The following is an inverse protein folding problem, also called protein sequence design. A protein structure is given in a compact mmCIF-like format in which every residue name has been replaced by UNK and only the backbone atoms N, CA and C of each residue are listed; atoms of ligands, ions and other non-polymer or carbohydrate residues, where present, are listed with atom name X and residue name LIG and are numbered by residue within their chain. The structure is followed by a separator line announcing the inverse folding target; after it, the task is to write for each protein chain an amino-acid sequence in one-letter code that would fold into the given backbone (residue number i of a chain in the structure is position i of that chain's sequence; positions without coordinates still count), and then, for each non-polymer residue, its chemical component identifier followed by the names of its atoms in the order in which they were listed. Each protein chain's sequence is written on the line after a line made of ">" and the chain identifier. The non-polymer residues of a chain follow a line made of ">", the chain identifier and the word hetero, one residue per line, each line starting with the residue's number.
data_IF_127984508636
#
_entry.id   IF_127984508636
#
_cell.length_a   1.000
_cell.length_b   1.000
_cell.length_c   1.000
_cell.angle_alpha   90.00
_cell.angle_beta   90.00
_cell.angle_gamma   90.00
#
_symmetry.space_group_name_H-M   'P 1'
#
loop_
_entity.id
_entity.type
_entity.pdbx_description
1 polymer ?
#
# COMPACT_ATOMS: atom_id res chain seq x y z
N UNK A 1 50.34 6.78 17.27
CA UNK A 1 50.10 6.38 16.24
C UNK A 1 50.02 7.12 15.21
N UNK A 2 50.47 6.95 14.12
CA UNK A 2 50.59 7.87 12.42
C UNK A 2 49.22 7.82 12.07
N UNK A 3 49.00 9.34 11.81
CA UNK A 3 47.70 10.14 10.94
C UNK A 3 47.34 8.83 9.90
N UNK A 4 48.23 8.61 8.96
CA UNK A 4 47.91 6.76 7.77
C UNK A 4 47.43 5.74 8.77
N UNK A 5 47.75 5.52 9.85
CA UNK A 5 47.38 4.55 10.21
C UNK A 5 45.76 4.27 10.78
N UNK A 6 45.41 5.99 11.09
CA UNK A 6 44.02 5.97 11.86
C UNK A 6 43.64 6.51 10.30
N UNK A 7 43.47 7.01 9.44
CA UNK A 7 42.95 6.86 8.25
C UNK A 7 42.69 5.48 7.60
N UNK A 8 43.34 4.70 7.18
CA UNK A 8 43.12 3.29 7.11
C UNK A 8 42.33 2.62 7.82
N UNK A 9 42.27 2.59 8.87
CA UNK A 9 41.43 1.91 10.08
C UNK A 9 40.01 2.39 9.89
N UNK A 10 40.10 3.86 9.63
CA UNK A 10 38.69 4.57 8.88
C UNK A 10 38.41 4.15 7.75
N UNK A 11 38.68 4.18 7.14
CA UNK A 11 38.55 3.31 5.81
C UNK A 11 37.96 1.97 5.70
N UNK A 12 38.71 1.22 6.60
CA UNK A 12 38.37 0.02 6.54
C UNK A 12 36.82 -0.29 7.66
N UNK A 13 36.75 0.65 8.87
CA UNK A 13 35.77 0.55 9.01
C UNK A 13 34.56 0.76 8.39
N UNK A 14 34.76 1.91 7.81
CA UNK A 14 33.48 2.45 6.60
C UNK A 14 32.92 1.40 5.75
N UNK A 15 34.03 0.72 5.20
CA UNK A 15 33.71 -0.56 4.32
C UNK A 15 33.45 -2.04 4.84
N UNK A 16 33.60 -1.75 6.33
CA UNK A 16 33.01 -3.05 7.31
C UNK A 16 31.29 -2.21 7.59
N UNK A 17 30.91 -1.38 7.97
CA UNK A 17 30.00 -0.89 8.31
C UNK A 17 28.92 -1.10 6.98
N UNK A 18 29.17 -0.74 5.75
CA UNK A 18 28.63 -0.87 4.67
C UNK A 18 28.13 -2.17 4.28
N UNK A 19 29.46 -3.69 4.32
CA UNK A 19 28.78 -4.84 4.34
C UNK A 19 28.22 -5.38 5.59
N UNK A 20 27.99 -5.01 6.61
CA UNK A 20 27.69 -5.85 7.99
C UNK A 20 26.29 -5.43 8.29
N UNK A 21 26.35 -3.80 8.18
CA UNK A 21 25.48 -3.09 8.86
C UNK A 21 24.62 -2.32 7.41
N UNK A 22 24.97 -1.94 6.45
CA UNK A 22 23.77 -0.75 5.31
C UNK A 22 23.40 -2.06 4.48
N UNK A 23 24.13 -2.78 3.70
CA UNK A 23 23.75 -4.33 3.03
C UNK A 23 22.60 -4.63 3.44
N UNK A 24 22.48 -5.59 4.78
CA UNK A 24 21.60 -6.18 5.27
C UNK A 24 20.27 -5.64 5.93
N UNK A 25 20.58 -4.21 6.50
CA UNK A 25 19.63 -3.39 6.62
C UNK A 25 18.50 -2.76 5.21
N UNK A 26 19.57 -2.65 3.90
CA UNK A 26 18.53 -2.25 3.10
C UNK A 26 17.88 -3.59 2.52
N UNK A 27 18.41 -4.89 2.76
CA UNK A 27 17.92 -6.51 1.97
C UNK A 27 16.29 -6.13 3.21
N UNK A 28 16.64 -5.82 4.28
CA UNK A 28 15.53 -5.98 5.47
C UNK A 28 14.48 -4.58 4.89
N UNK A 29 14.68 -3.91 4.60
CA UNK A 29 13.91 -3.02 3.45
C UNK A 29 12.95 -3.08 2.76
N UNK A 30 14.22 -3.97 1.57
CA UNK A 30 13.16 -4.17 0.66
C UNK A 30 12.42 -5.30 0.98
N UNK A 31 12.65 -5.93 1.32
CA UNK A 31 11.46 -7.31 1.97
C UNK A 31 10.10 -6.87 2.60
N UNK A 32 10.55 -5.78 3.83
CA UNK A 32 9.30 -4.98 4.45
C UNK A 32 8.79 -4.18 3.00
N UNK A 33 9.00 -3.77 2.04
CA UNK A 33 8.65 -2.99 0.85
C UNK A 33 7.88 -3.83 0.12
N UNK A 34 8.43 -5.19 -0.01
CA UNK A 34 7.47 -6.44 -0.92
C UNK A 34 6.33 -6.63 0.05
N UNK A 35 6.46 -6.61 0.81
CA UNK A 35 5.46 -7.19 1.61
C UNK A 35 3.99 -6.04 2.21
N UNK A 36 4.63 -4.86 1.87
CA UNK A 36 3.67 -3.45 2.25
C UNK A 36 2.93 -3.70 0.42
N UNK A 37 3.88 -3.91 -0.62
CA UNK A 37 2.83 -4.00 -1.92
C UNK A 37 1.81 -4.97 -1.99
N UNK A 38 2.43 -6.34 -1.39
CA UNK A 38 1.33 -7.20 -1.78
C UNK A 38 0.21 -6.95 -0.24
N UNK A 39 0.70 -6.40 0.65
CA UNK A 39 -0.95 -5.75 1.41
C UNK A 39 -1.57 -4.87 0.96
N UNK A 40 -1.01 -3.96 0.44
CA UNK A 40 -2.26 -2.96 -0.59
C UNK A 40 -2.92 -3.53 -2.05
N UNK A 41 -1.61 -4.27 -2.32
CA UNK A 41 -2.70 -5.47 -3.23
C UNK A 41 -3.68 -6.25 -2.93
N UNK A 42 -3.68 -6.95 -1.70
CA UNK A 42 -4.85 -7.70 -1.03
C UNK A 42 -6.20 -6.84 -0.68
N UNK A 43 -5.39 -5.75 -0.49
CA UNK A 43 -7.02 -4.41 0.53
C UNK A 43 -7.31 -4.00 -0.74
N UNK A 44 -6.80 -3.91 -2.20
CA UNK A 44 -7.86 -3.40 -3.23
C UNK A 44 -8.46 -4.48 -3.50
N UNK A 45 -8.06 -6.05 -3.38
CA UNK A 45 -8.70 -6.95 -3.87
C UNK A 45 -9.96 -7.02 -3.71
N UNK A 46 -9.58 -6.88 -1.85
CA UNK A 46 -10.96 -7.21 -1.01
C UNK A 46 -12.28 -6.20 -1.08
N UNK A 47 -11.77 -4.65 -1.34
CA UNK A 47 -12.46 -3.51 -1.44
C UNK A 47 -13.05 -3.50 -2.80
N UNK A 48 -12.67 -4.56 -3.95
CA UNK A 48 -13.58 -4.40 -5.11
C UNK A 48 -14.58 -5.72 -4.83
N UNK A 49 -14.24 -6.65 -4.00
CA UNK A 49 -15.34 -7.36 -3.67
C UNK A 49 -16.68 -7.03 -2.33
N UNK A 50 -16.04 -6.03 -1.63
CA UNK A 50 -17.21 -5.14 -0.95
C UNK A 50 -17.69 -4.31 -1.45
N UNK A 51 -17.45 -3.46 -2.83
CA UNK A 51 -18.04 -2.43 -3.92
C UNK A 51 -19.04 -3.11 -4.63
N UNK A 52 -18.44 -4.05 -5.28
CA UNK A 52 -19.42 -5.49 -6.15
C UNK A 52 -20.86 -6.03 -5.25
N UNK A 53 -20.38 -6.20 -3.95
CA UNK A 53 -21.77 -6.65 -2.89
C UNK A 53 -22.25 -5.27 -2.79
N UNK A 54 -21.87 -4.29 -1.96
CA UNK A 54 -22.51 -2.43 -1.97
C UNK A 54 -23.50 -2.45 -3.42
N UNK A 55 -23.06 -2.25 -4.72
CA UNK A 55 -23.57 -2.06 -6.02
C UNK A 55 -24.67 -3.05 -5.91
N UNK A 56 -24.54 -4.08 -6.04
CA UNK A 56 -25.66 -5.46 -5.67
C UNK A 56 -27.17 -5.23 -4.88
N UNK A 57 -26.36 -4.91 -3.44
CA UNK A 57 -27.45 -4.22 -2.28
C UNK A 57 -28.29 -3.32 -2.83
N UNK A 58 -27.29 -1.81 -3.73
CA UNK A 58 -28.12 -0.83 -3.93
C UNK A 58 -28.94 -0.96 -5.38
N UNK A 59 -28.71 -2.11 -6.30
CA UNK A 59 -29.62 -2.23 -7.09
C UNK A 59 -30.90 -3.06 -6.66
N UNK A 60 -31.01 -4.44 -5.32
CA UNK A 60 -31.89 -4.58 -5.01
C UNK A 60 -32.76 -3.32 -4.24
N UNK A 61 -32.08 -2.55 -3.71
CA UNK A 61 -32.87 -1.72 -3.13
C UNK A 61 -33.65 -1.01 -3.76
N UNK A 62 -32.79 0.04 -5.07
CA UNK A 62 -33.43 0.49 -5.81
C UNK A 62 -34.80 0.08 -6.96
N UNK A 63 -34.54 -1.57 -6.86
CA UNK A 63 -35.94 -2.04 -7.51
C UNK A 63 -37.18 -1.79 -6.70
N UNK A 64 -36.99 -1.64 -5.23
CA UNK A 64 -38.43 -1.64 -3.45
C UNK A 64 -38.64 -0.03 -4.23
N UNK A 65 -39.93 -0.68 -3.97
CA UNK A 65 -41.02 1.01 -4.25
C UNK A 65 -40.46 1.25 -2.84
N UNK A 66 -40.07 1.01 -1.47
CA UNK A 66 -39.93 1.67 -0.25
C UNK A 66 -38.63 2.20 0.11
N UNK A 67 -37.43 1.85 -0.98
CA UNK A 67 -35.70 1.84 -0.35
C UNK A 67 -35.07 2.91 -1.81
N UNK A 68 -35.64 3.27 -2.81
CA UNK A 68 -35.28 3.61 -3.47
C UNK A 68 -33.90 5.07 -3.28
N UNK A 69 -34.57 5.89 -2.35
CA UNK A 69 -33.66 6.85 -1.91
C UNK A 69 -32.38 6.15 -1.28
N UNK A 70 -32.08 4.80 -0.62
CA UNK A 70 -31.09 4.09 -0.13
C UNK A 70 -30.15 3.78 -1.54
N UNK A 71 -31.02 2.74 -1.75
CA UNK A 71 -30.28 2.63 -3.49
C UNK A 71 -29.11 3.75 -4.15
N UNK A 72 -29.01 4.81 -3.86
CA UNK A 72 -29.18 6.36 -4.56
C UNK A 72 -27.85 6.42 -3.50
N UNK A 73 -28.25 6.64 -2.17
CA UNK A 73 -26.88 6.42 -1.24
C UNK A 73 -25.77 5.54 -1.35
N UNK A 74 -25.91 3.73 -1.60
CA UNK A 74 -25.48 3.08 -1.54
C UNK A 74 -24.50 3.47 -2.92
N UNK A 75 -25.23 3.74 -3.80
CA UNK A 75 -24.37 4.26 -5.60
C UNK A 75 -23.50 4.91 -5.52
N UNK A 76 -23.46 6.36 -4.17
CA UNK A 76 -23.02 6.95 -4.54
C UNK A 76 -21.78 6.78 -3.62
N UNK A 77 -21.73 6.04 -2.53
CA UNK A 77 -20.84 5.66 -1.64
C UNK A 77 -19.86 4.80 -2.71
N UNK A 78 -20.49 3.76 -3.52
CA UNK A 78 -19.49 3.38 -4.53
C UNK A 78 -19.12 3.72 -5.37
N UNK A 79 -19.45 5.11 -5.96
CA UNK A 79 -18.33 5.90 -6.57
C UNK A 79 -17.56 6.68 -6.05
N UNK A 80 -17.58 7.47 -4.84
CA UNK A 80 -16.88 7.93 -4.26
C UNK A 80 -15.27 7.08 -3.66
N UNK A 81 -15.58 5.94 -3.85
CA UNK A 81 -14.81 4.96 -3.18
C UNK A 81 -13.88 4.52 -4.60
N UNK A 82 -15.08 4.04 -5.50
CA UNK A 82 -13.77 4.02 -7.04
C UNK A 82 -13.07 5.24 -7.42
N UNK A 83 -13.62 5.99 -6.93
CA UNK A 83 -12.78 7.89 -7.24
C UNK A 83 -11.14 7.56 -6.27
N UNK A 84 -11.34 7.38 -4.97
CA UNK A 84 -10.04 6.91 -4.44
C UNK A 84 -9.11 5.76 -4.58
N UNK A 85 -9.85 4.71 -5.04
CA UNK A 85 -9.12 3.66 -5.76
C UNK A 85 -8.25 4.05 -6.90
N UNK A 86 -8.79 4.70 -7.79
CA UNK A 86 -8.38 5.45 -8.89
C UNK A 86 -7.10 6.56 -8.77
N UNK A 87 -7.71 7.02 -7.76
CA UNK A 87 -6.55 8.08 -6.96
C UNK A 87 -5.10 7.29 -6.35
N UNK A 88 -4.99 6.15 -6.07
CA UNK A 88 -4.45 5.76 -4.78
C UNK A 88 -3.54 4.73 -6.30
N UNK A 89 -4.45 3.98 -7.59
CA UNK A 89 -3.68 3.56 -8.06
C UNK A 89 -2.35 4.74 -9.32
N UNK A 90 -2.89 5.67 -9.23
CA UNK A 90 -2.35 6.73 -9.98
C UNK A 90 -0.69 7.34 -9.41
N UNK A 91 -1.36 7.25 -8.01
CA UNK A 91 -0.13 7.57 -7.03
C UNK A 91 0.71 6.79 -6.79
N UNK A 92 1.39 5.22 -7.45
CA UNK A 92 2.52 4.21 -7.36
C UNK A 92 2.97 4.67 -8.55
#
# INVERSE_FOLDING_TARGET
>A
MTRHSELNRQTEGVYKNIADQFNPGLRSFLSAGRTYEKSLSNVTVAAKGYFNSLVKLGEMASSSKASQEMGDSLFQMAELHRQIQINMEESV
#
